data_IF_989149046862
#
_entry.id   IF_989149046862
#
_cell.length_a   1.000
_cell.length_b   1.000
_cell.length_c   1.000
_cell.angle_alpha   90.00
_cell.angle_beta   90.00
_cell.angle_gamma   90.00
#
_symmetry.space_group_name_H-M   'P 1'
#
loop_
_entity.id
_entity.type
_entity.pdbx_description
1 polymer ?
#
# COMPACT_ATOMS: atom_id res chain seq x y z
N UNK A 1 13.02 39.11 -50.05
CA UNK A 1 13.52 38.76 -51.55
C UNK A 1 14.18 37.08 -50.87
N UNK A 2 13.65 35.60 -51.49
CA UNK A 2 14.62 35.01 -51.70
C UNK A 2 14.76 33.91 -50.15
N UNK A 3 15.02 32.90 -50.15
CA UNK A 3 14.25 31.43 -50.84
C UNK A 3 14.06 29.99 -49.63
N UNK A 4 13.33 29.50 -49.95
CA UNK A 4 13.50 28.01 -48.82
C UNK A 4 14.67 27.33 -49.06
N UNK A 5 14.51 26.31 -47.99
CA UNK A 5 15.00 25.10 -48.53
C UNK A 5 14.71 23.89 -47.02
N UNK A 6 13.29 23.10 -47.40
CA UNK A 6 13.04 22.00 -46.86
C UNK A 6 14.27 21.12 -46.83
N UNK A 7 14.35 19.80 -45.98
CA UNK A 7 15.04 18.86 -45.31
C UNK A 7 13.49 18.23 -44.90
N UNK A 8 13.12 17.09 -45.83
CA UNK A 8 12.47 16.25 -45.69
C UNK A 8 13.73 14.89 -45.07
N UNK A 9 13.20 14.15 -43.72
CA UNK A 9 13.89 13.21 -42.99
C UNK A 9 13.37 11.92 -43.40
N UNK A 10 14.16 10.91 -44.44
CA UNK A 10 13.49 9.78 -44.67
C UNK A 10 13.11 8.80 -43.56
N UNK A 11 12.04 8.26 -43.33
CA UNK A 11 11.71 6.78 -42.61
C UNK A 11 12.35 5.43 -42.91
N UNK A 12 13.11 4.81 -42.73
CA UNK A 12 13.59 3.22 -42.71
C UNK A 12 13.05 2.78 -42.28
N UNK A 13 12.30 1.69 -42.24
CA UNK A 13 11.27 0.69 -41.87
C UNK A 13 12.08 -0.64 -41.52
N UNK A 14 12.74 -1.18 -41.11
CA UNK A 14 13.13 -2.60 -41.12
C UNK A 14 12.13 -3.68 -41.02
N UNK A 15 11.57 -4.72 -41.38
CA UNK A 15 10.78 -5.94 -42.53
C UNK A 15 11.35 -6.84 -41.37
N UNK A 16 10.97 -7.04 -40.28
CA UNK A 16 11.59 -8.51 -39.68
C UNK A 16 10.33 -9.74 -40.25
N UNK A 17 11.00 -10.10 -41.03
CA UNK A 17 10.30 -11.56 -41.21
C UNK A 17 10.19 -12.63 -40.34
N UNK A 18 8.97 -13.51 -39.48
CA UNK A 18 9.76 -14.15 -38.70
C UNK A 18 9.03 -16.05 -39.96
N UNK A 19 9.88 -16.81 -39.16
CA UNK A 19 9.34 -18.11 -39.78
C UNK A 19 8.70 -19.07 -38.96
N UNK A 20 7.96 -19.59 -39.95
CA UNK A 20 6.72 -20.55 -39.52
C UNK A 20 7.77 -21.57 -38.89
N UNK A 21 7.29 -22.40 -37.91
CA UNK A 21 7.44 -23.38 -37.50
C UNK A 21 6.68 -24.53 -37.52
N UNK A 22 6.92 -25.04 -38.28
CA UNK A 22 5.44 -26.46 -39.02
C UNK A 22 5.72 -27.36 -37.66
N UNK A 23 5.04 -27.62 -36.47
CA UNK A 23 4.87 -28.84 -35.54
C UNK A 23 4.47 -30.00 -36.20
N UNK A 24 5.42 -30.68 -35.86
CA UNK A 24 4.88 -32.34 -36.57
C UNK A 24 4.07 -33.22 -35.49
N UNK A 25 3.12 -33.46 -35.91
CA UNK A 25 2.61 -34.60 -35.21
C UNK A 25 3.31 -35.96 -35.51
N UNK A 26 3.60 -36.22 -33.99
CA UNK A 26 3.86 -38.02 -33.91
C UNK A 26 2.68 -38.77 -32.99
N UNK A 27 2.52 -39.44 -33.48
CA UNK A 27 1.51 -40.86 -32.89
C UNK A 27 2.31 -41.31 -31.68
N UNK A 28 1.37 -41.73 -31.20
CA UNK A 28 2.00 -42.89 -30.02
C UNK A 28 0.75 -43.56 -29.63
N UNK A 29 0.46 -44.54 -30.05
CA UNK A 29 -0.79 -45.53 -29.87
C UNK A 29 0.39 -46.36 -28.63
N UNK A 30 -1.00 -46.13 -27.30
CA UNK A 30 -1.36 -47.60 -26.71
C UNK A 30 -2.84 -47.60 -26.15
N UNK A 31 -3.11 -49.38 -26.34
CA UNK A 31 -3.93 -49.79 -26.26
C UNK A 31 -3.95 -50.05 -24.77
N UNK A 32 -5.96 -50.28 -24.18
CA UNK A 32 -6.03 -51.32 -22.98
C UNK A 32 -7.61 -50.53 -23.13
N UNK A 33 -8.17 -51.74 -23.24
CA UNK A 33 -9.99 -52.04 -22.86
C UNK A 33 -10.21 -52.17 -21.62
N UNK A 34 -11.48 -52.40 -21.46
CA UNK A 34 -11.93 -51.38 -19.85
C UNK A 34 -12.44 -52.12 -18.64
N UNK A 35 -12.10 -51.60 -17.87
CA UNK A 35 -13.12 -52.28 -16.55
C UNK A 35 -13.57 -51.16 -15.97
N UNK A 36 -15.15 -50.83 -15.86
CA UNK A 36 -16.02 -50.32 -15.02
C UNK A 36 -16.00 -51.13 -13.67
N UNK A 37 -15.98 -50.37 -12.68
CA UNK A 37 -16.06 -50.91 -11.14
C UNK A 37 -16.83 -49.15 -10.72
N UNK A 38 -18.04 -48.78 -10.90
CA UNK A 38 -18.66 -47.90 -9.95
C UNK A 38 -18.65 -48.37 -8.61
N UNK A 39 -17.59 -47.57 -8.21
CA UNK A 39 -17.45 -47.21 -6.54
C UNK A 39 -18.43 -46.47 -6.21
N UNK A 40 -19.74 -46.21 -5.64
CA UNK A 40 -20.50 -45.35 -4.72
C UNK A 40 -19.55 -44.70 -3.98
N UNK A 41 -19.65 -43.42 -4.30
CA UNK A 41 -18.96 -42.23 -3.22
C UNK A 41 -20.22 -42.24 -2.22
N UNK A 42 -19.97 -42.90 -0.78
CA UNK A 42 -20.15 -41.81 0.36
C UNK A 42 -20.21 -40.29 0.47
N UNK A 43 -21.00 -39.72 0.18
CA UNK A 43 -21.14 -38.40 0.74
C UNK A 43 -21.33 -38.38 2.05
N UNK A 44 -19.79 -38.65 2.35
CA UNK A 44 -19.80 -37.84 3.96
C UNK A 44 -20.32 -36.02 3.80
N UNK A 45 -21.02 -35.64 4.42
CA UNK A 45 -21.06 -34.73 4.46
C UNK A 45 -20.23 -33.96 6.05
N UNK A 46 -18.67 -33.77 5.43
CA UNK A 46 -18.38 -32.56 6.47
C UNK A 46 -19.19 -31.20 6.73
N UNK A 47 -19.49 -31.59 7.96
CA UNK A 47 -20.08 -30.69 8.35
C UNK A 47 -19.56 -29.60 8.63
N UNK A 48 -19.38 -28.47 8.02
CA UNK A 48 -18.51 -26.98 8.05
C UNK A 48 -18.58 -26.73 9.87
N UNK A 49 -18.00 -26.66 10.90
CA UNK A 49 -17.35 -25.69 11.32
C UNK A 49 -17.20 -24.42 10.87
N UNK A 50 -18.39 -23.47 11.26
CA UNK A 50 -18.47 -22.68 10.79
C UNK A 50 -16.96 -21.73 11.70
N UNK A 51 -16.12 -21.87 11.52
CA UNK A 51 -14.59 -21.11 12.26
C UNK A 51 -15.52 -19.33 12.45
N UNK A 52 -16.34 -18.77 13.39
CA UNK A 52 -16.29 -17.54 13.49
C UNK A 52 -14.85 -16.99 13.22
N UNK A 53 -14.63 -16.29 11.84
CA UNK A 53 -14.02 -15.20 11.35
C UNK A 53 -13.72 -13.85 12.30
N UNK A 54 -12.96 -14.40 13.24
CA UNK A 54 -12.78 -12.66 14.29
C UNK A 54 -12.29 -11.70 13.43
N UNK A 55 -12.70 -11.09 13.49
CA UNK A 55 -12.93 -9.67 13.12
C UNK A 55 -11.28 -9.15 13.20
N UNK A 56 -10.30 -8.77 12.21
CA UNK A 56 -8.81 -8.34 12.63
C UNK A 56 -8.95 -7.09 13.31
N UNK A 57 -10.23 -6.11 13.21
CA UNK A 57 -9.74 -5.09 14.00
C UNK A 57 -10.13 -4.85 15.55
N UNK A 58 -11.05 -5.69 16.12
CA UNK A 58 -11.05 -6.13 17.04
C UNK A 58 -10.08 -7.07 17.97
N UNK A 59 -9.51 -8.14 17.29
CA UNK A 59 -7.88 -8.27 17.70
C UNK A 59 -6.59 -7.57 17.86
N UNK A 60 -6.87 -6.56 16.88
CA UNK A 60 -5.48 -5.46 17.34
C UNK A 60 -5.93 -4.38 17.89
N UNK A 61 -7.34 -4.71 18.44
CA UNK A 61 -7.65 -3.54 19.08
C UNK A 61 -7.62 -1.90 18.16
N UNK A 62 -7.99 -1.72 17.36
CA UNK A 62 -7.64 -0.89 16.64
C UNK A 62 -8.33 0.55 16.61
N UNK A 63 -8.21 1.22 17.03
CA UNK A 63 -8.67 2.63 17.02
C UNK A 63 -9.62 3.46 16.41
N UNK A 64 -11.13 3.58 16.39
CA UNK A 64 -11.73 4.41 15.49
C UNK A 64 -12.22 5.65 15.61
N UNK A 65 -12.47 6.49 14.32
CA UNK A 65 -12.88 8.04 14.84
C UNK A 65 -14.31 7.97 14.43
N UNK A 66 -15.02 8.69 14.97
CA UNK A 66 -16.30 8.63 14.41
C UNK A 66 -16.91 9.54 13.10
N UNK A 67 -16.08 9.97 12.60
CA UNK A 67 -15.82 11.00 11.05
C UNK A 67 -14.51 10.92 10.51
N UNK A 68 -14.89 11.01 9.68
CA UNK A 68 -13.37 11.66 8.62
C UNK A 68 -12.95 13.08 8.78
N UNK A 69 -12.20 13.47 9.30
CA UNK A 69 -11.41 15.06 9.47
C UNK A 69 -11.43 16.03 8.32
N UNK A 70 -11.66 15.19 6.92
CA UNK A 70 -11.14 15.87 5.69
C UNK A 70 -12.72 15.69 4.98
N UNK A 71 -12.66 16.42 3.84
CA UNK A 71 -13.50 16.90 2.99
C UNK A 71 -13.03 16.13 2.06
N UNK A 72 -14.08 15.68 1.67
CA UNK A 72 -14.40 14.36 0.26
C UNK A 72 -14.53 14.89 -0.89
N UNK A 73 -13.28 14.88 -1.30
CA UNK A 73 -13.47 15.46 -2.97
C UNK A 73 -14.77 14.82 -4.07
N UNK A 74 -14.99 15.70 -4.68
CA UNK A 74 -16.34 15.68 -5.78
C UNK A 74 -15.68 15.25 -7.40
N UNK A 75 -14.22 15.45 -6.89
CA UNK A 75 -13.43 15.50 -8.51
C UNK A 75 -12.68 15.01 -8.55
N UNK A 76 -11.55 14.84 -9.41
CA UNK A 76 -10.55 14.32 -9.43
C UNK A 76 -9.63 15.10 -10.62
N UNK A 77 -10.21 16.16 -11.15
CA UNK A 77 -9.07 16.53 -12.44
C UNK A 77 -8.09 17.29 -11.45
N UNK A 78 -7.69 17.10 -9.95
CA UNK A 78 -5.90 17.09 -9.65
C UNK A 78 -6.28 16.72 -8.17
N UNK A 79 -5.08 16.04 -7.54
CA UNK A 79 -5.10 16.00 -6.04
C UNK A 79 -4.71 16.93 -4.89
N UNK A 80 -5.61 17.57 -4.61
CA UNK A 80 -5.50 19.05 -3.86
C UNK A 80 -5.34 18.30 -2.11
N UNK A 81 -3.97 19.07 -1.55
CA UNK A 81 -3.56 19.04 -0.59
C UNK A 81 -4.70 18.76 0.92
N UNK A 82 -5.01 18.00 1.75
CA UNK A 82 -6.10 17.78 2.83
C UNK A 82 -6.78 17.65 2.56
N UNK A 83 -7.38 17.29 1.00
CA UNK A 83 -8.98 16.42 0.31
C UNK A 83 -8.51 14.95 0.69
N UNK A 84 -9.96 14.42 0.90
CA UNK A 84 -9.83 12.93 0.80
C UNK A 84 -10.39 12.37 -0.42
N UNK A 85 -9.83 11.76 -1.25
CA UNK A 85 -9.92 11.49 -2.21
C UNK A 85 -10.65 9.26 -1.78
N UNK A 86 -11.28 9.12 -2.64
CA UNK A 86 -12.02 7.60 -2.63
C UNK A 86 -11.20 6.61 -3.35
N UNK A 87 -10.68 5.71 -3.03
CA UNK A 87 -9.58 4.71 -3.98
C UNK A 87 -10.41 3.60 -4.52
N UNK A 88 -10.33 2.52 -5.25
CA UNK A 88 -10.74 1.61 -5.39
C UNK A 88 -9.97 0.61 -4.56
N UNK A 89 -10.87 -0.32 -3.76
CA UNK A 89 -10.21 -1.54 -3.16
C UNK A 89 -9.52 -2.23 -3.91
N UNK A 90 -9.05 -2.49 -5.19
CA UNK A 90 -7.89 -2.96 -5.67
C UNK A 90 -6.77 -2.59 -5.63
N UNK A 91 -5.81 -2.58 -4.53
CA UNK A 91 -4.56 -2.00 -4.53
C UNK A 91 -3.59 -2.90 -4.42
N UNK A 92 -2.14 -2.28 -4.56
CA UNK A 92 -0.84 -3.35 -4.06
C UNK A 92 -0.24 -3.29 -3.44
N UNK A 93 0.55 -3.45 -1.77
CA UNK A 93 1.11 -3.08 -1.05
C UNK A 93 2.24 -3.60 -1.61
N UNK A 94 3.41 -2.45 -1.52
CA UNK A 94 4.75 -2.17 -2.01
C UNK A 94 5.45 -2.64 -0.37
N UNK A 95 5.02 -2.26 0.52
CA UNK A 95 6.10 -2.27 2.27
C UNK A 95 4.66 -1.78 2.89
N UNK A 96 5.13 -1.70 4.08
CA UNK A 96 4.46 -1.68 5.22
C UNK A 96 3.86 0.27 5.20
N UNK A 97 4.53 1.27 4.19
CA UNK A 97 4.18 2.11 4.68
C UNK A 97 3.68 2.85 3.15
N UNK A 98 3.86 1.89 1.66
CA UNK A 98 3.57 2.42 0.47
C UNK A 98 3.11 1.46 -0.05
N UNK A 99 1.88 1.77 -0.92
CA UNK A 99 1.08 1.15 -1.74
C UNK A 99 0.55 1.64 -2.77
N UNK A 100 0.22 1.45 -3.91
CA UNK A 100 0.13 1.56 -5.24
C UNK A 100 -1.69 1.43 -5.31
N UNK A 101 -2.09 2.20 -5.45
CA UNK A 101 -4.02 2.71 -5.05
C UNK A 101 -4.14 3.07 -6.34
N UNK A 102 -5.73 2.69 -6.78
CA UNK A 102 -6.42 3.41 -8.41
C UNK A 102 -7.43 4.41 -7.42
N UNK A 103 -6.85 5.85 -7.83
CA UNK A 103 -8.00 6.76 -7.35
C UNK A 103 -9.21 6.69 -8.39
N UNK A 104 -10.60 6.80 -7.43
CA UNK A 104 -11.63 6.46 -9.17
C UNK A 104 -11.14 7.94 -9.58
N UNK A 105 -11.66 8.05 -10.37
CA UNK A 105 -11.02 8.44 -11.78
C UNK A 105 -10.58 8.83 -12.27
N UNK A 106 -9.15 8.05 -12.16
CA UNK A 106 -7.88 8.08 -12.20
C UNK A 106 -7.37 6.38 -12.30
N UNK A 107 -7.89 6.04 -13.79
CA UNK A 107 -7.54 4.85 -14.46
C UNK A 107 -6.02 4.29 -14.46
N UNK A 108 -5.23 3.99 -13.44
CA UNK A 108 -3.93 3.71 -13.39
C UNK A 108 -3.21 3.59 -11.80
N UNK A 109 -2.35 2.49 -11.42
CA UNK A 109 -2.08 2.77 -10.56
C UNK A 109 -1.30 3.88 -9.69
N UNK A 110 -1.52 4.59 -8.88
CA UNK A 110 -0.17 5.15 -8.17
C UNK A 110 0.16 4.90 -7.05
N UNK A 111 1.70 5.22 -7.07
CA UNK A 111 2.25 4.99 -5.55
C UNK A 111 2.01 5.94 -4.19
N UNK A 112 1.62 5.43 -3.42
CA UNK A 112 1.23 6.39 -2.00
C UNK A 112 2.04 6.17 -1.05
N UNK A 113 2.75 6.71 -0.70
CA UNK A 113 4.10 7.01 0.55
C UNK A 113 2.99 7.25 1.77
N UNK A 114 3.02 6.82 2.83
CA UNK A 114 2.50 7.43 3.81
C UNK A 114 3.30 8.61 4.60
N UNK A 115 2.12 9.63 4.83
CA UNK A 115 3.16 10.62 5.29
C UNK A 115 3.18 10.46 7.02
N UNK A 116 4.32 11.06 7.23
CA UNK A 116 4.96 11.15 8.61
C UNK A 116 5.10 9.49 9.09
N UNK A 117 5.25 8.67 8.12
CA UNK A 117 5.25 7.22 8.60
C UNK A 117 7.06 6.26 7.98
N UNK A 118 7.95 6.04 8.87
CA UNK A 118 8.71 4.93 8.07
C UNK A 118 8.56 4.11 8.52
N UNK A 119 8.79 2.57 8.08
CA UNK A 119 8.43 0.72 8.28
C UNK A 119 10.08 0.77 8.04
N UNK A 120 10.06 -0.69 8.41
CA UNK A 120 11.59 -1.28 8.16
C UNK A 120 11.79 -1.79 6.99
N UNK A 121 12.82 -1.46 6.24
CA UNK A 121 12.76 -1.91 4.53
C UNK A 121 12.79 -3.40 4.20
N UNK A 122 12.07 -4.26 3.70
CA UNK A 122 12.37 -5.19 3.18
C UNK A 122 13.58 -5.21 2.00
N UNK A 123 13.85 -5.06 1.61
CA UNK A 123 15.21 -4.93 0.36
C UNK A 123 15.64 -4.08 0.96
N UNK A 124 17.65 -4.51 0.70
CA UNK A 124 18.65 -3.31 -0.06
C UNK A 124 18.81 -3.50 -0.90
N UNK A 125 18.26 -2.08 -1.93
CA UNK A 125 18.52 -1.41 -2.85
C UNK A 125 19.75 -1.38 -3.47
N UNK A 126 20.55 -0.76 -2.66
CA UNK A 126 21.88 -0.80 -2.96
C UNK A 126 22.81 -2.08 -3.34
N UNK A 127 22.47 -3.20 -2.55
CA UNK A 127 23.09 -4.61 -2.53
C UNK A 127 21.86 -5.43 -3.28
N UNK A 128 21.04 -4.87 -3.38
CA UNK A 128 19.83 -5.63 -4.50
C UNK A 128 19.12 -6.76 -3.71
N UNK A 129 19.53 -6.78 -2.68
CA UNK A 129 19.40 -8.38 -1.66
C UNK A 129 18.09 -8.00 -0.68
N UNK A 130 17.50 -9.29 -0.36
CA UNK A 130 16.50 -9.08 1.16
C UNK A 130 17.23 -8.54 2.26
N UNK A 131 16.69 -7.71 3.23
CA UNK A 131 16.95 -7.91 4.44
C UNK A 131 17.45 -9.12 5.29
N UNK A 132 18.02 -8.94 6.33
CA UNK A 132 18.11 -9.88 7.40
C UNK A 132 17.82 -9.58 8.23
N UNK A 133 17.64 -10.49 9.67
CA UNK A 133 17.51 -10.22 10.92
C UNK A 133 16.33 -9.81 11.28
N UNK A 134 16.01 -8.69 12.65
CA UNK A 134 15.07 -8.02 13.07
C UNK A 134 14.68 -6.61 12.20
N UNK A 135 15.53 -6.25 11.30
CA UNK A 135 15.16 -5.71 9.95
C UNK A 135 13.88 -6.00 8.78
N UNK A 136 14.44 -7.42 8.82
CA UNK A 136 13.39 -7.93 7.66
C UNK A 136 11.99 -8.00 8.44
N UNK A 137 12.30 -8.98 9.85
CA UNK A 137 11.21 -9.62 10.60
C UNK A 137 10.30 -8.35 10.75
N UNK A 138 10.29 -6.96 11.25
CA UNK A 138 9.59 -6.14 11.54
C UNK A 138 8.80 -5.57 10.11
N UNK A 139 9.64 -5.49 9.35
CA UNK A 139 9.71 -5.13 7.77
C UNK A 139 8.53 -5.67 6.98
N UNK A 140 8.37 -7.02 7.13
CA UNK A 140 7.20 -7.80 6.98
C UNK A 140 6.08 -7.88 7.69
N UNK A 141 6.03 -8.11 9.59
CA UNK A 141 5.33 -7.54 10.11
C UNK A 141 4.34 -5.80 9.13
N UNK A 142 5.14 -5.41 9.21
CA UNK A 142 4.53 -3.74 8.97
C UNK A 142 3.62 -3.85 7.33
N UNK A 143 4.05 -4.75 6.71
CA UNK A 143 3.55 -5.01 5.12
C UNK A 143 2.34 -6.15 5.36
N UNK A 144 2.83 -7.43 6.23
CA UNK A 144 1.41 -7.65 6.57
C UNK A 144 0.28 -7.27 6.77
N UNK A 145 0.28 -6.53 8.71
CA UNK A 145 -0.52 -5.18 9.23
C UNK A 145 -1.12 -4.46 8.19
N UNK A 146 -0.66 -3.56 7.01
CA UNK A 146 -0.91 -3.12 6.02
C UNK A 146 -1.82 -3.92 4.98
N UNK A 147 -1.24 -4.80 4.67
CA UNK A 147 -1.99 -5.72 3.92
C UNK A 147 -3.49 -6.15 4.51
N UNK A 148 -3.10 -6.82 5.57
CA UNK A 148 -4.47 -7.30 6.32
C UNK A 148 -5.50 -6.13 6.80
N UNK A 149 -5.02 -4.45 6.87
CA UNK A 149 -5.97 -3.54 6.91
C UNK A 149 -6.96 -3.18 5.90
N UNK A 150 -6.18 -3.03 4.76
CA UNK A 150 -6.50 -2.75 3.56
C UNK A 150 -7.40 -4.01 3.10
N UNK A 151 -7.68 -5.16 3.20
CA UNK A 151 -8.37 -6.18 2.56
C UNK A 151 -9.25 -6.66 3.78
N UNK A 152 -9.29 -6.71 4.52
CA UNK A 152 -10.45 -6.69 6.01
C UNK A 152 -11.76 -6.83 4.92
N UNK A 153 -12.64 -7.84 5.61
CA UNK A 153 -13.91 -7.77 4.45
C UNK A 153 -14.85 -6.66 5.17
N UNK A 154 -14.83 -6.25 6.43
CA UNK A 154 -15.76 -5.22 6.82
C UNK A 154 -15.27 -3.94 6.31
N UNK A 155 -14.23 -3.87 5.57
CA UNK A 155 -14.01 -2.79 4.74
C UNK A 155 -15.05 -1.96 3.80
N UNK A 156 -15.30 -1.18 3.97
CA UNK A 156 -16.75 -0.14 3.03
C UNK A 156 -15.50 0.62 2.12
N UNK A 157 -14.92 1.48 2.56
CA UNK A 157 -14.14 2.12 1.56
C UNK A 157 -12.83 2.69 2.01
N UNK A 158 -11.87 2.91 1.31
CA UNK A 158 -10.58 3.74 1.45
C UNK A 158 -10.36 5.32 1.08
N UNK A 159 -9.90 6.00 1.82
CA UNK A 159 -9.77 7.45 1.14
C UNK A 159 -8.12 7.59 1.63
N UNK A 160 -7.69 8.18 0.43
CA UNK A 160 -6.54 9.01 0.53
C UNK A 160 -6.05 10.37 0.53
N UNK A 161 -5.74 11.22 1.56
CA UNK A 161 -5.74 12.64 1.78
C UNK A 161 -4.05 12.58 1.76
N UNK A 162 -3.97 13.01 0.29
CA UNK A 162 -3.15 13.98 0.12
C UNK A 162 -2.13 15.46 0.67
N UNK A 163 -0.71 15.08 1.11
CA UNK A 163 -0.27 15.89 1.86
C UNK A 163 0.75 17.02 1.17
N UNK A 164 0.45 18.13 1.38
CA UNK A 164 1.31 19.37 0.99
C UNK A 164 2.54 18.70 0.57
N UNK A 165 3.50 18.92 -0.11
CA UNK A 165 5.10 18.71 -0.48
C UNK A 165 5.91 19.67 -0.63
N UNK A 166 7.17 19.67 -0.62
CA UNK A 166 8.16 20.50 -0.91
C UNK A 166 9.05 19.79 -1.67
N UNK A 167 9.22 20.26 -3.21
CA UNK A 167 10.39 19.98 -4.06
C UNK A 167 9.54 18.35 -4.80
N UNK A 168 8.43 18.41 -4.91
CA UNK A 168 7.62 16.93 -5.86
C UNK A 168 7.97 17.07 -7.34
N UNK A 169 7.95 16.03 -7.67
CA UNK A 169 7.89 15.60 -9.49
C UNK A 169 6.62 15.23 -10.02
N UNK A 170 6.76 15.35 -11.04
CA UNK A 170 5.43 14.94 -12.05
C UNK A 170 4.11 15.53 -11.64
N UNK A 171 2.93 14.70 -12.35
CA UNK A 171 1.81 16.03 -12.98
C UNK A 171 1.01 16.06 -11.26
N UNK A 172 1.73 14.95 -10.15
CA UNK A 172 0.90 16.00 -8.78
C UNK A 172 2.34 16.28 -8.12
N UNK A 173 2.73 17.71 -8.21
CA UNK A 173 4.32 17.57 -7.69
C UNK A 173 3.54 18.36 -6.49
N UNK A 174 3.24 18.68 -6.37
CA UNK A 174 2.58 19.74 -5.01
C UNK A 174 2.16 18.55 -4.06
N UNK A 175 1.96 17.42 -4.28
CA UNK A 175 1.26 16.46 -3.18
C UNK A 175 2.46 14.79 -3.31
N UNK A 176 3.60 14.66 -4.32
CA UNK A 176 4.38 13.90 -4.54
C UNK A 176 5.70 14.55 -3.46
N UNK A 177 6.52 13.29 -3.04
CA UNK A 177 7.86 13.24 -2.95
C UNK A 177 9.00 13.43 -4.08
N UNK A 178 10.03 13.64 -3.28
CA UNK A 178 10.93 13.78 -4.32
C UNK A 178 11.43 12.32 -5.49
N UNK A 179 10.47 11.29 -5.59
CA UNK A 179 10.38 9.96 -5.96
C UNK A 179 8.90 10.07 -6.56
N UNK A 180 8.14 10.62 -7.17
CA UNK A 180 6.99 10.94 -7.86
C UNK A 180 5.79 9.91 -6.98
N UNK A 181 6.14 9.57 -5.77
CA UNK A 181 4.85 9.11 -4.63
C UNK A 181 4.28 9.82 -4.60
N UNK A 182 2.61 9.85 -4.40
CA UNK A 182 2.02 10.84 -3.71
C UNK A 182 2.56 10.60 -2.36
N UNK A 183 2.26 11.20 -1.08
CA UNK A 183 2.71 11.32 0.08
C UNK A 183 0.98 12.30 0.84
N UNK A 184 0.75 10.55 1.55
CA UNK A 184 -0.83 10.66 1.95
C UNK A 184 -0.97 9.63 3.17
N UNK A 185 -2.20 10.49 4.30
CA UNK A 185 -2.57 9.93 4.86
C UNK A 185 -4.16 9.12 4.50
N UNK A 186 -3.99 7.49 4.55
CA UNK A 186 -5.06 6.83 4.41
C UNK A 186 -6.03 6.75 5.69
N UNK A 187 -6.99 6.74 5.09
CA UNK A 187 -8.28 6.59 5.95
C UNK A 187 -8.98 5.07 5.34
N UNK A 188 -9.27 4.04 6.11
CA UNK A 188 -9.99 3.15 6.24
C UNK A 188 -11.52 3.13 6.85
N UNK A 189 -12.96 3.30 6.13
CA UNK A 189 -13.86 3.40 6.22
C UNK A 189 -14.38 1.79 6.64
N UNK A 190 -14.98 1.74 7.90
CA UNK A 190 -15.86 0.54 8.53
C UNK A 190 -17.02 0.84 8.91
N UNK A 191 -18.11 -0.17 8.52
CA UNK A 191 -19.50 -0.12 8.67
C UNK A 191 -19.77 -0.83 9.94
N UNK A 192 -19.83 -0.04 11.30
CA UNK A 192 -20.24 -0.73 12.46
C UNK A 192 -22.05 -1.48 12.37
N UNK A 193 -21.49 -2.21 13.58
CA UNK A 193 -23.31 -2.86 13.73
C UNK A 193 -24.57 -2.58 13.49
N UNK A 194 -24.47 -0.62 13.87
CA UNK A 194 -25.55 0.01 13.58
C UNK A 194 -25.49 0.71 12.28
N UNK A 195 -24.77 0.26 11.16
CA UNK A 195 -24.31 0.69 9.89
C UNK A 195 -23.52 1.94 9.79
N UNK A 196 -23.31 2.55 11.21
CA UNK A 196 -22.85 4.02 11.03
C UNK A 196 -21.31 3.44 10.79
N UNK A 197 -20.78 4.66 10.31
CA UNK A 197 -19.52 4.69 9.53
C UNK A 197 -18.52 5.21 10.62
N UNK A 198 -17.47 4.42 10.80
CA UNK A 198 -16.18 4.51 11.40
C UNK A 198 -14.98 4.77 10.48
N UNK A 199 -13.82 5.46 10.83
CA UNK A 199 -12.62 5.49 10.40
C UNK A 199 -11.81 5.29 10.85
N UNK A 200 -10.78 4.98 10.18
CA UNK A 200 -9.45 4.32 11.18
C UNK A 200 -8.32 5.23 10.34
N UNK A 201 -7.33 5.68 10.74
CA UNK A 201 -5.95 6.25 10.38
C UNK A 201 -4.93 5.40 10.43
N UNK A 202 -4.62 4.66 9.12
CA UNK A 202 -3.91 3.49 9.22
C UNK A 202 -2.15 3.67 9.50
N UNK A 203 -2.10 5.39 9.08
CA UNK A 203 -0.99 6.02 9.56
C UNK A 203 -0.29 5.67 10.71
N UNK A 204 -1.65 6.51 11.50
CA UNK A 204 -1.61 6.64 13.24
C UNK A 204 -0.97 5.31 13.63
N UNK A 205 -2.41 3.91 12.69
CA UNK A 205 -2.59 2.75 13.70
C UNK A 205 -0.81 2.07 13.66
N UNK A 206 -0.21 2.14 12.29
CA UNK A 206 1.29 1.50 12.27
C UNK A 206 2.15 2.17 13.06
N UNK A 207 2.27 3.50 13.68
CA UNK A 207 3.14 3.66 14.45
C UNK A 207 2.37 2.98 16.12
N UNK A 208 1.55 3.01 16.37
CA UNK A 208 0.58 3.44 17.53
C UNK A 208 1.15 1.32 17.87
N UNK A 209 0.80 0.31 17.14
CA UNK A 209 1.28 -0.61 17.28
C UNK A 209 2.74 -1.32 17.23
N UNK A 210 3.84 0.14 16.79
CA UNK A 210 5.20 -0.43 16.81
C UNK A 210 5.13 -0.82 15.53
N UNK A 211 4.80 -0.53 15.01
CA UNK A 211 5.42 -1.26 13.41
C UNK A 211 6.35 -0.26 12.31
N UNK A 212 6.05 0.98 12.90
CA UNK A 212 6.66 2.26 12.27
C UNK A 212 7.30 3.35 13.23
N UNK A 213 8.12 4.15 12.94
CA UNK A 213 8.56 5.73 13.18
C UNK A 213 8.17 6.60 13.08
N UNK A 214 7.63 7.57 13.56
CA UNK A 214 7.53 8.96 13.03
C UNK A 214 8.72 9.56 12.43
N UNK A 215 8.53 9.53 11.13
CA UNK A 215 9.66 10.33 10.47
C UNK A 215 8.46 10.83 8.76
N UNK A 216 9.85 11.52 8.50
CA UNK A 216 9.31 12.75 7.59
C UNK A 216 8.22 13.22 7.72
N UNK A 217 8.00 14.03 8.97
CA UNK A 217 7.21 14.99 9.20
C UNK A 217 7.80 15.89 10.57
N UNK A 218 7.17 17.48 9.98
CA UNK A 218 7.73 18.65 11.00
C UNK A 218 6.64 20.03 11.26
N UNK A 219 6.61 20.24 12.08
CA UNK A 219 6.15 21.98 12.42
C UNK A 219 6.87 22.57 12.21
N UNK A 220 8.85 22.29 11.73
CA UNK A 220 9.11 23.75 11.37
C UNK A 220 9.35 23.80 10.32
N UNK A 221 8.72 25.42 9.80
CA UNK A 221 8.57 25.86 8.02
C UNK A 221 9.93 25.96 7.59
N UNK A 222 10.96 25.53 8.45
CA UNK A 222 12.35 25.54 7.93
C UNK A 222 12.77 23.89 7.16
N UNK A 223 11.52 23.20 7.64
CA UNK A 223 12.29 21.76 7.31
C UNK A 223 11.66 21.34 5.88
N UNK A 224 12.55 20.31 4.80
CA UNK A 224 11.80 19.74 4.03
C UNK A 224 10.46 18.88 3.96
N UNK A 225 10.38 18.04 5.78
CA UNK A 225 9.03 17.77 5.81
C UNK A 225 8.32 18.67 6.52
N UNK A 226 7.96 19.83 6.81
CA UNK A 226 7.63 20.73 7.04
C UNK A 226 5.89 20.25 6.35
N UNK A 227 4.94 20.11 7.54
CA UNK A 227 3.45 20.13 7.20
C UNK A 227 2.57 21.06 8.24
N UNK A 228 1.55 21.88 7.45
CA UNK A 228 0.84 22.84 8.34
C UNK A 228 -0.47 22.12 9.00
N UNK A 229 -0.17 20.90 8.94
CA UNK A 229 -1.14 19.99 9.73
C UNK A 229 -1.24 19.48 11.07
N UNK A 230 -1.19 20.25 11.77
CA UNK A 230 -0.75 20.41 13.30
C UNK A 230 -1.73 18.99 13.90
N UNK A 231 -2.54 19.16 13.92
CA UNK A 231 -3.81 17.98 14.27
C UNK A 231 -2.62 16.48 13.75
N UNK A 232 -3.02 16.47 12.66
CA UNK A 232 -2.37 14.83 12.10
C UNK A 232 -0.90 14.79 12.55
N UNK A 233 0.23 15.87 12.59
CA UNK A 233 1.32 15.59 13.60
C UNK A 233 1.40 15.10 14.93
N UNK A 234 0.50 15.86 15.48
CA UNK A 234 0.28 15.22 17.05
C UNK A 234 -0.46 14.16 17.58
N UNK A 235 -1.46 13.59 16.31
CA UNK A 235 -1.61 12.36 16.35
C UNK A 235 -0.37 10.97 16.19
N UNK A 236 0.19 11.63 15.21
CA UNK A 236 1.20 10.52 15.03
C UNK A 236 2.20 10.74 16.35
N UNK A 237 2.58 11.79 16.83
CA UNK A 237 3.21 11.92 18.66
C UNK A 237 2.50 11.11 19.22
N UNK A 238 1.13 10.86 19.41
CA UNK A 238 0.50 10.44 20.45
C UNK A 238 0.38 8.60 20.36
N UNK A 239 0.32 8.62 19.06
CA UNK A 239 0.47 6.92 18.66
C UNK A 239 1.93 6.64 18.62
N UNK A 240 2.68 7.37 18.85
CA UNK A 240 4.17 6.77 19.01
C UNK A 240 4.71 6.97 20.82
N UNK A 241 3.72 8.16 21.39
CA UNK A 241 4.11 7.93 22.61
C UNK A 241 3.62 6.49 23.20
N UNK A 242 2.54 6.07 22.73
CA UNK A 242 1.28 5.14 23.18
C UNK A 242 2.49 4.00 23.13
N UNK A 243 3.08 3.95 21.65
CA UNK A 243 3.83 2.48 21.41
C UNK A 243 5.13 2.40 22.13
N UNK A 244 5.67 3.20 22.69
CA UNK A 244 7.01 3.25 23.76
C UNK A 244 6.33 3.00 24.67
N UNK A 245 5.40 3.43 25.63
CA UNK A 245 4.88 3.37 26.72
C UNK A 245 4.42 1.86 27.09
N UNK A 246 3.53 1.20 26.18
CA UNK A 246 3.61 -0.03 25.92
C UNK A 246 4.64 -1.24 25.44
N UNK A 247 5.70 -0.59 25.51
CA UNK A 247 7.03 -1.38 24.72
C UNK A 247 6.22 -2.23 23.62
N UNK A 248 5.37 -1.22 22.30
CA UNK A 248 4.59 -2.00 21.06
C UNK A 248 5.94 -1.89 20.56
N UNK A 249 6.12 -3.62 19.21
CA UNK A 249 6.41 -3.39 18.03
C UNK A 249 8.13 -3.34 18.64
N UNK A 250 8.42 -2.32 17.27
CA UNK A 250 9.86 -1.57 17.37
C UNK A 250 10.07 -1.53 18.61
N UNK A 251 9.35 -1.18 19.79
CA UNK A 251 9.70 -0.70 21.13
C UNK A 251 9.86 -1.66 21.96
N UNK A 252 9.68 -2.74 21.86
CA UNK A 252 9.61 -3.76 23.17
C UNK A 252 11.20 -4.11 23.51
N UNK A 253 11.12 -4.86 24.13
CA UNK A 253 12.32 -5.14 25.08
C UNK A 253 13.76 -5.93 24.13
N UNK A 254 12.80 -6.49 23.37
CA UNK A 254 13.56 -7.19 22.43
C UNK A 254 13.95 -6.90 21.23
N UNK A 255 13.22 -5.57 20.79
CA UNK A 255 13.87 -4.78 19.90
C UNK A 255 15.07 -3.91 19.89
N UNK A 256 15.68 -4.28 18.35
CA UNK A 256 17.38 -3.72 18.64
C UNK A 256 16.64 -2.56 17.59
N UNK A 257 16.73 -1.32 17.62
CA UNK A 257 16.17 -0.43 17.12
C UNK A 257 17.22 0.06 15.80
N UNK A 258 18.67 -0.44 16.54
CA UNK A 258 19.89 0.21 15.61
C UNK A 258 19.73 -1.60 14.43
N UNK A 259 19.64 -2.37 14.58
CA UNK A 259 19.43 -3.48 13.90
C UNK A 259 18.18 -3.45 13.05
N UNK A 260 17.14 -2.41 13.85
CA UNK A 260 15.76 -2.53 12.50
C UNK A 260 16.13 -1.68 11.85
N UNK A 261 16.30 -0.98 11.94
CA UNK A 261 17.18 0.52 11.22
C UNK A 261 18.30 0.99 11.24
N UNK A 262 19.50 0.24 10.47
CA UNK A 262 20.93 0.30 10.57
C UNK A 262 21.31 1.67 9.96
N UNK A 263 20.29 1.79 8.80
CA UNK A 263 20.76 3.66 8.28
C UNK A 263 19.63 4.49 8.85
N UNK A 264 19.35 4.72 9.90
CA UNK A 264 18.75 6.20 10.18
C UNK A 264 19.23 7.30 9.59
N UNK A 265 18.55 7.43 8.51
CA UNK A 265 18.50 9.07 7.68
C UNK A 265 18.16 9.81 8.69
#
# INVERSE_FOLDING_TARGET
>A
MNFKKNKLFSIILPALSAPLILAASCSSSRESNPEQEQKQEKETKVQGKTKNKSNYFIEQKIKFEDKLPYTIANNIDTLKPNFAYEVDKKHSVRDGDTVDFIFLGINRRLPVRFSGVDTPEKRNYNLKQETVGQQREYALKATEFTQKMLNEESVSKIYIVPQKTRGGKGYFADVSGTYGRIIGIVYIEYKDKDNKSKYINLNAELIRLGFALVKYISLSERSQYYTPNTMYYYQLKASEQEAREKKAGIYSDNANLAEIYPNPN
#
